data_IF_192912996096
#
_entry.id   IF_192912996096
#
_cell.length_a   1.000
_cell.length_b   1.000
_cell.length_c   1.000
_cell.angle_alpha   90.00
_cell.angle_beta   90.00
_cell.angle_gamma   90.00
#
_symmetry.space_group_name_H-M   'P 1'
#
loop_
_entity.id
_entity.type
_entity.pdbx_description
1 polymer ?
#
# COMPACT_ATOMS: atom_id res chain seq x y z
N UNK A 1 -3.88 -1.77 31.64
CA UNK A 1 -4.89 -2.47 31.04
C UNK A 1 -5.11 -2.18 29.63
N UNK A 2 -5.06 -2.60 28.43
CA UNK A 2 -4.89 -1.70 26.95
C UNK A 2 -5.83 -1.80 26.59
N UNK A 3 -6.29 -0.54 25.79
CA UNK A 3 -7.72 -0.47 24.91
C UNK A 3 -7.44 -1.30 23.28
N UNK A 4 -6.19 -1.97 23.30
CA UNK A 4 -6.14 -2.25 22.08
C UNK A 4 -6.86 -3.72 21.29
N UNK A 5 -7.29 -4.61 22.71
CA UNK A 5 -8.04 -5.76 21.77
C UNK A 5 -9.37 -5.46 21.84
N UNK A 6 -9.93 -4.59 22.19
CA UNK A 6 -11.31 -3.91 22.12
C UNK A 6 -11.14 -3.09 20.73
N UNK A 7 -10.33 -2.16 20.51
CA UNK A 7 -10.38 -1.40 19.27
C UNK A 7 -9.94 -2.15 17.77
N UNK A 8 -9.10 -3.23 18.05
CA UNK A 8 -9.06 -3.87 17.22
C UNK A 8 -10.17 -5.26 16.61
N UNK A 9 -10.72 -5.60 17.52
CA UNK A 9 -12.52 -6.33 17.30
C UNK A 9 -13.46 -5.24 16.98
N UNK A 10 -13.26 -4.23 17.26
CA UNK A 10 -14.04 -3.40 17.22
C UNK A 10 -14.18 -2.60 15.45
N UNK A 11 -12.63 -2.69 14.95
CA UNK A 11 -12.32 -2.49 13.59
C UNK A 11 -12.89 -3.82 12.28
N UNK A 12 -12.47 -4.80 12.82
CA UNK A 12 -12.82 -6.08 12.42
C UNK A 12 -14.08 -6.04 12.30
N UNK A 13 -15.30 -6.28 13.01
CA UNK A 13 -16.31 -5.99 13.10
C UNK A 13 -16.80 -4.79 12.11
N UNK A 14 -16.37 -4.08 11.76
CA UNK A 14 -15.97 -2.69 10.50
C UNK A 14 -15.94 -2.94 9.34
N UNK A 15 -14.89 -4.67 9.06
CA UNK A 15 -14.35 -5.00 8.05
C UNK A 15 -12.84 -4.47 8.01
N UNK A 16 -12.60 -3.45 9.13
CA UNK A 16 -11.27 -3.11 8.94
C UNK A 16 -10.13 -4.13 9.68
N UNK A 17 -8.95 -4.51 8.93
CA UNK A 17 -7.88 -5.23 9.58
C UNK A 17 -6.91 -4.59 9.53
N UNK A 18 -6.86 -4.63 11.15
CA UNK A 18 -5.75 -3.99 12.05
C UNK A 18 -4.07 -4.93 12.39
N UNK A 19 -3.30 -4.50 11.78
CA UNK A 19 -2.42 -5.23 12.08
C UNK A 19 -1.06 -4.19 12.54
N UNK A 20 -1.25 -4.13 14.47
CA UNK A 20 -0.48 -3.28 15.14
C UNK A 20 0.92 -3.46 14.82
N UNK A 21 2.08 -2.77 14.27
CA UNK A 21 3.57 -3.37 15.01
C UNK A 21 3.89 -2.04 16.33
N UNK A 22 4.72 -3.13 16.90
CA UNK A 22 5.31 -2.79 18.22
C UNK A 22 6.74 -1.52 17.83
N UNK A 23 6.47 -0.55 17.99
CA UNK A 23 7.07 0.43 17.86
C UNK A 23 8.39 0.51 18.70
N UNK A 24 10.07 0.07 18.36
CA UNK A 24 11.00 0.45 19.22
C UNK A 24 11.08 1.25 20.16
N UNK A 25 11.69 1.02 21.58
CA UNK A 25 11.77 1.96 22.25
C UNK A 25 12.82 3.40 21.57
N UNK A 26 14.01 2.72 20.79
CA UNK A 26 15.13 3.86 20.33
C UNK A 26 14.04 5.07 19.80
N UNK A 27 13.20 4.76 19.34
CA UNK A 27 12.01 5.94 18.26
C UNK A 27 11.50 7.00 19.39
N UNK A 28 11.26 6.34 20.36
CA UNK A 28 10.85 7.66 21.68
C UNK A 28 11.96 7.95 22.35
N UNK A 29 13.49 8.34 21.73
CA UNK A 29 14.22 9.08 22.03
C UNK A 29 13.67 10.56 22.21
N UNK A 30 13.72 11.06 22.90
CA UNK A 30 13.29 12.76 22.90
C UNK A 30 13.86 13.43 21.70
N UNK A 31 15.26 12.76 21.90
CA UNK A 31 16.38 13.82 20.68
C UNK A 31 15.68 13.63 19.37
N UNK A 32 15.37 12.56 19.26
CA UNK A 32 15.42 12.23 17.90
C UNK A 32 13.75 12.30 17.64
N UNK A 33 12.57 12.84 18.56
CA UNK A 33 11.59 13.42 17.98
C UNK A 33 11.66 15.22 18.21
N UNK A 34 12.82 15.42 19.20
CA UNK A 34 12.39 16.63 19.16
C UNK A 34 13.58 17.12 17.75
N UNK A 35 14.21 16.50 17.20
CA UNK A 35 14.65 16.49 15.58
C UNK A 35 14.10 16.61 14.71
N UNK A 36 12.64 16.26 15.00
CA UNK A 36 11.64 16.05 13.74
C UNK A 36 12.60 14.40 12.98
N UNK A 37 13.06 13.63 13.71
CA UNK A 37 13.68 12.41 12.67
C UNK A 37 12.97 10.96 13.86
N UNK A 38 11.85 11.51 13.96
CA UNK A 38 10.52 9.97 14.25
C UNK A 38 9.30 10.87 13.83
N UNK A 39 9.37 9.87 12.32
CA UNK A 39 7.80 9.90 11.36
C UNK A 39 6.54 8.55 11.63
N UNK A 40 5.47 8.64 12.34
CA UNK A 40 5.07 7.60 12.30
C UNK A 40 3.83 8.35 11.28
N UNK A 41 3.64 7.58 10.07
CA UNK A 41 2.47 7.14 9.69
C UNK A 41 2.39 6.57 8.18
N UNK A 42 1.08 5.60 8.33
CA UNK A 42 0.69 4.93 7.03
C UNK A 42 -0.88 4.47 6.94
N UNK A 43 -1.40 4.94 7.51
CA UNK A 43 -3.00 4.22 6.77
C UNK A 43 -3.40 5.09 5.04
N UNK A 44 -3.35 3.92 4.59
CA UNK A 44 -3.45 4.37 3.01
C UNK A 44 -5.11 3.61 2.98
N UNK A 45 -5.53 3.97 2.15
CA UNK A 45 -7.37 3.35 2.26
C UNK A 45 -7.79 3.46 0.90
N UNK A 46 -8.16 2.41 0.24
CA UNK A 46 -8.90 2.42 -1.06
C UNK A 46 -10.18 1.90 -0.98
N UNK A 47 -11.26 2.54 -1.84
CA UNK A 47 -12.39 2.53 -2.01
C UNK A 47 -12.25 1.75 -3.26
N UNK A 48 -13.12 0.33 -3.74
CA UNK A 48 -13.58 0.10 -4.67
C UNK A 48 -15.01 -0.60 -4.66
N UNK A 49 -15.35 -0.45 -5.87
CA UNK A 49 -16.93 -0.22 -5.73
C UNK A 49 -16.98 -1.99 -6.93
N UNK A 50 -17.38 -2.73 -6.29
CA UNK A 50 -17.73 -4.81 -7.73
C UNK A 50 -19.34 -3.85 -8.09
N UNK A 51 -19.01 -4.21 -9.69
CA UNK A 51 -20.42 -3.78 -10.61
C UNK A 51 -20.88 -5.10 -11.03
N UNK A 52 -21.91 -5.92 -10.71
CA UNK A 52 -22.67 -6.77 -11.06
C UNK A 52 -23.39 -6.53 -12.37
N UNK A 53 -22.91 -7.56 -13.39
CA UNK A 53 -23.67 -7.63 -14.87
C UNK A 53 -25.18 -7.51 -14.88
N UNK A 54 -26.38 -6.70 -14.74
CA UNK A 54 -27.48 -7.33 -14.85
C UNK A 54 -28.24 -8.21 -15.75
N UNK A 55 -27.63 -8.47 -16.91
CA UNK A 55 -27.87 -8.88 -18.02
C UNK A 55 -27.00 -10.66 -17.37
N UNK A 56 -25.69 -10.12 -16.72
CA UNK A 56 -25.10 -11.56 -16.71
C UNK A 56 -24.28 -12.09 -15.07
N UNK A 57 -25.21 -12.60 -14.57
CA UNK A 57 -24.59 -12.31 -12.84
C UNK A 57 -23.61 -12.78 -12.59
N UNK A 58 -22.88 -14.09 -13.52
CA UNK A 58 -21.39 -14.38 -13.28
C UNK A 58 -20.24 -13.50 -13.72
N UNK A 59 -21.15 -12.20 -14.15
CA UNK A 59 -20.02 -11.32 -14.69
C UNK A 59 -19.44 -10.16 -13.49
N UNK A 60 -18.45 -9.55 -13.05
CA UNK A 60 -18.25 -8.38 -12.16
C UNK A 60 -17.28 -7.54 -12.55
N UNK A 61 -17.33 -6.31 -13.05
CA UNK A 61 -16.60 -4.94 -13.20
C UNK A 61 -15.98 -4.55 -11.64
N UNK A 62 -14.72 -4.05 -11.86
CA UNK A 62 -14.28 -3.31 -10.27
C UNK A 62 -14.35 -2.14 -10.59
N UNK A 63 -14.46 -0.97 -9.90
CA UNK A 63 -14.22 -0.14 -10.32
C UNK A 63 -13.66 0.74 -8.68
N UNK A 64 -12.61 1.17 -9.36
CA UNK A 64 -11.72 1.97 -8.41
C UNK A 64 -12.63 3.88 -7.62
N UNK A 65 -13.01 3.83 -6.82
CA UNK A 65 -13.68 4.97 -6.67
C UNK A 65 -13.06 5.91 -5.59
N UNK A 66 -11.88 5.70 -4.59
CA UNK A 66 -11.88 6.89 -3.87
C UNK A 66 -10.25 5.94 -3.59
N UNK A 67 -9.13 6.83 -3.09
CA UNK A 67 -8.03 6.38 -2.85
C UNK A 67 -7.04 7.37 -1.99
N UNK A 68 -6.74 7.86 -0.40
CA UNK A 68 -6.45 8.55 0.14
C UNK A 68 -4.73 7.72 1.23
N UNK A 69 -4.24 8.66 0.77
CA UNK A 69 -2.85 8.75 1.65
C UNK A 69 -2.45 10.01 2.32
N UNK A 70 -1.93 9.86 3.38
CA UNK A 70 -1.25 10.77 4.33
C UNK A 70 -0.12 10.82 4.49
N UNK A 71 0.66 11.51 3.59
CA UNK A 71 2.01 11.94 3.41
C UNK A 71 1.99 12.99 4.16
N UNK A 72 3.45 13.42 4.68
CA UNK A 72 3.94 14.87 5.40
C UNK A 72 5.65 14.78 5.66
N UNK A 73 6.00 15.47 4.49
CA UNK A 73 7.45 15.97 4.88
C UNK A 73 7.11 16.81 5.90
N UNK A 74 7.07 16.85 6.56
CA UNK A 74 7.65 18.19 7.83
C UNK A 74 8.92 18.95 7.67
N UNK A 75 9.21 19.91 7.92
CA UNK A 75 9.98 21.08 7.37
C UNK A 75 9.63 21.45 5.78
N UNK A 76 8.79 21.94 4.94
CA UNK A 76 8.29 22.12 4.18
C UNK A 76 8.43 23.60 4.04
N UNK A 77 8.04 24.43 5.27
CA UNK A 77 9.39 25.91 5.67
C UNK A 77 10.66 26.32 5.61
N UNK A 78 11.12 25.25 6.11
CA UNK A 78 12.72 25.56 6.02
C UNK A 78 13.05 24.90 4.68
N UNK A 79 12.83 24.09 3.85
CA UNK A 79 12.97 23.56 2.54
C UNK A 79 12.84 24.89 1.70
N UNK A 80 11.74 25.75 1.95
CA UNK A 80 11.53 27.00 1.10
C UNK A 80 12.75 28.60 1.82
N UNK A 81 12.86 28.03 2.78
CA UNK A 81 14.09 28.81 3.32
C UNK A 81 15.72 28.99 3.00
N UNK A 82 15.94 27.48 2.74
CA UNK A 82 17.35 26.95 1.69
C UNK A 82 17.13 27.17 -0.02
N UNK A 83 15.67 27.24 -0.08
CA UNK A 83 16.06 27.27 -1.87
C UNK A 83 16.54 28.74 -2.31
N UNK A 84 17.17 27.91 -3.34
CA UNK A 84 18.50 29.27 -4.29
C UNK A 84 17.52 30.06 -5.20
N UNK A 85 17.73 31.27 -5.20
CA UNK A 85 16.75 31.76 -6.30
C UNK A 85 17.13 31.37 -7.68
N UNK A 86 15.71 31.27 -8.14
CA UNK A 86 15.56 30.82 -10.05
C UNK A 86 15.17 29.07 -9.60
N UNK A 87 15.10 28.71 -8.37
CA UNK A 87 15.21 26.67 -8.33
C UNK A 87 13.43 26.68 -8.02
N UNK A 88 13.12 25.39 -8.48
CA UNK A 88 12.13 24.95 -7.72
C UNK A 88 12.21 23.45 -7.25
N UNK A 89 11.84 23.20 -6.33
CA UNK A 89 11.44 21.75 -5.42
C UNK A 89 10.18 21.25 -5.32
N UNK A 90 9.95 19.90 -5.00
CA UNK A 90 8.58 19.16 -5.27
C UNK A 90 8.55 18.81 -3.60
N UNK A 91 7.60 18.95 -2.84
CA UNK A 91 7.52 18.60 -1.59
C UNK A 91 6.24 18.22 -1.20
N UNK A 92 5.87 17.46 -0.30
CA UNK A 92 4.60 17.17 0.21
C UNK A 92 4.06 17.79 1.47
N UNK A 93 3.19 18.20 1.84
CA UNK A 93 2.68 19.15 2.83
C UNK A 93 1.42 18.50 3.45
N UNK A 94 1.44 18.18 4.22
CA UNK A 94 -0.44 18.01 4.96
C UNK A 94 -1.09 17.23 3.81
N UNK A 95 -0.37 15.71 3.31
CA UNK A 95 -1.19 15.12 2.21
C UNK A 95 -1.76 15.53 0.56
N UNK A 96 -0.65 16.85 0.71
CA UNK A 96 -0.68 17.32 -0.86
C UNK A 96 0.58 17.68 -1.18
N UNK A 97 0.59 17.36 -2.67
CA UNK A 97 2.19 17.55 -3.20
C UNK A 97 2.09 18.80 -3.80
N UNK A 98 3.32 19.69 -3.60
CA UNK A 98 3.06 20.72 -3.79
C UNK A 98 4.58 21.32 -4.08
N UNK A 99 4.65 22.14 -5.31
CA UNK A 99 5.84 22.54 -6.08
C UNK A 99 5.83 23.99 -5.75
N UNK A 100 7.06 24.22 -4.67
CA UNK A 100 7.53 25.26 -4.50
C UNK A 100 8.76 25.65 -5.43
N UNK A 101 8.50 27.18 -5.95
CA UNK A 101 9.69 27.81 -7.04
C UNK A 101 9.85 28.94 -6.13
N UNK A 102 11.14 29.81 -6.49
CA UNK A 102 11.66 31.06 -6.11
C UNK A 102 11.84 31.85 -7.18
N UNK A 103 11.52 32.99 -7.25
CA UNK A 103 11.77 33.55 -8.48
C UNK A 103 13.35 34.40 -8.61
N UNK A 104 14.01 34.86 -9.14
CA UNK A 104 14.90 36.29 -9.05
C UNK A 104 14.75 37.20 -8.12
N UNK A 105 13.85 37.40 -8.51
CA UNK A 105 13.77 38.47 -6.85
C UNK A 105 13.42 38.10 -5.60
N UNK A 106 13.21 37.29 -5.36
CA UNK A 106 13.24 36.41 -4.05
C UNK A 106 11.69 35.68 -3.68
N UNK A 107 10.21 36.29 -4.47
CA UNK A 107 9.12 35.43 -4.57
C UNK A 107 8.98 33.88 -4.39
N UNK A 108 8.41 33.76 -3.63
CA UNK A 108 8.37 32.36 -3.21
C UNK A 108 6.61 31.96 -3.82
N UNK A 109 6.52 31.26 -4.82
CA UNK A 109 4.94 30.97 -5.47
C UNK A 109 5.22 29.35 -4.70
N UNK A 110 3.79 28.95 -4.53
CA UNK A 110 3.91 27.45 -3.83
C UNK A 110 2.24 26.67 -5.23
N UNK A 111 2.46 25.73 -5.81
CA UNK A 111 1.28 25.40 -6.76
C UNK A 111 1.08 24.01 -6.28
N UNK A 112 -0.28 23.64 -6.09
CA UNK A 112 -0.37 22.60 -5.78
C UNK A 112 -0.28 21.84 -6.89
N UNK A 113 0.33 20.38 -6.78
CA UNK A 113 0.36 19.21 -8.00
C UNK A 113 -1.07 18.15 -7.64
N UNK A 114 -1.26 17.58 -6.64
CA UNK A 114 -2.15 16.60 -6.27
C UNK A 114 -3.96 17.64 -6.05
N UNK A 115 -4.46 17.15 -7.08
CA UNK A 115 -5.68 18.19 -7.05
C UNK A 115 -7.00 17.45 -6.71
N UNK A 116 -6.91 16.27 -7.32
CA UNK A 116 -7.54 15.15 -7.28
C UNK A 116 -7.05 13.43 -6.68
N UNK A 117 -7.51 12.82 -5.91
CA UNK A 117 -7.20 11.53 -5.32
C UNK A 117 -6.39 10.79 -6.47
N UNK A 118 -6.99 10.88 -7.46
CA UNK A 118 -6.44 10.22 -8.94
C UNK A 118 -5.08 10.63 -8.77
N UNK A 119 -4.73 11.55 -8.54
CA UNK A 119 -3.14 12.40 -9.00
C UNK A 119 -1.83 11.40 -8.11
N UNK A 120 -2.59 10.54 -7.11
CA UNK A 120 -1.77 9.76 -5.86
C UNK A 120 -1.81 8.32 -6.38
N UNK A 121 -2.06 8.29 -7.60
CA UNK A 121 -2.59 7.05 -8.18
C UNK A 121 -1.25 6.65 -9.80
N UNK A 122 -0.43 6.32 -9.23
CA UNK A 122 0.71 5.58 -10.75
C UNK A 122 0.04 4.43 -11.27
N UNK A 123 -0.09 3.27 -10.37
CA UNK A 123 -0.65 2.19 -11.28
C UNK A 123 -1.87 1.42 -9.95
N UNK A 124 -2.44 0.76 -10.59
CA UNK A 124 -3.80 -0.18 -9.55
C UNK A 124 -3.44 -1.63 -10.73
N UNK A 125 -4.00 -2.76 -10.13
CA UNK A 125 -4.08 -3.88 -10.76
C UNK A 125 -5.37 -4.33 -10.12
N UNK A 126 -6.20 -5.60 -10.09
CA UNK A 126 -7.20 -6.54 -9.71
C UNK A 126 -6.93 -7.92 -10.26
N UNK A 127 -7.01 -8.63 -8.94
CA UNK A 127 -7.14 -10.08 -8.78
C UNK A 127 -8.61 -10.40 -8.46
N UNK A 128 -9.38 -11.01 -9.36
CA UNK A 128 -11.02 -11.55 -9.16
C UNK A 128 -10.99 -12.47 -7.63
N UNK A 129 -9.71 -13.40 -7.61
CA UNK A 129 -9.85 -14.66 -6.99
C UNK A 129 -8.62 -14.57 -6.08
N UNK A 130 -8.24 -13.75 -5.16
CA UNK A 130 -6.94 -13.73 -4.08
C UNK A 130 -6.70 -15.10 -3.64
N UNK A 131 -8.09 -15.97 -2.97
CA UNK A 131 -7.80 -17.08 -2.42
C UNK A 131 -7.45 -18.10 -3.24
N UNK A 132 -7.60 -18.13 -4.65
CA UNK A 132 -7.24 -19.30 -5.41
C UNK A 132 -5.89 -19.99 -5.29
N UNK A 133 -4.69 -19.37 -4.56
CA UNK A 133 -3.30 -19.58 -4.98
C UNK A 133 -2.29 -19.23 -3.77
N UNK A 134 -2.28 -20.22 -2.79
CA UNK A 134 -1.64 -19.99 -1.07
C UNK A 134 -0.12 -19.94 -1.33
N UNK A 135 0.44 -18.57 -1.11
CA UNK A 135 1.70 -18.59 -1.03
C UNK A 135 2.68 -19.34 -0.20
N UNK A 136 3.41 -20.17 -0.94
CA UNK A 136 4.32 -21.16 0.19
C UNK A 136 5.68 -20.96 -0.21
N UNK A 137 6.32 -21.26 0.57
CA UNK A 137 7.46 -20.77 1.16
C UNK A 137 8.51 -21.95 1.30
N UNK A 138 9.85 -22.66 1.38
CA UNK A 138 10.30 -23.31 1.80
C UNK A 138 11.39 -23.10 3.10
N UNK A 139 11.13 -23.39 4.28
CA UNK A 139 11.81 -23.06 5.37
C UNK A 139 12.77 -24.81 6.13
N UNK A 140 14.22 -24.62 5.75
CA UNK A 140 14.97 -25.49 6.46
C UNK A 140 14.36 -25.84 7.67
N UNK A 141 14.26 -27.36 7.64
CA UNK A 141 13.52 -27.91 8.82
C UNK A 141 14.87 -28.09 10.00
N UNK A 142 16.21 -27.52 10.11
CA UNK A 142 17.43 -27.36 11.26
C UNK A 142 17.58 -25.90 11.29
N UNK A 143 17.05 -25.21 11.44
CA UNK A 143 17.05 -23.75 11.61
C UNK A 143 16.37 -23.47 12.93
N UNK A 144 17.46 -23.42 14.04
CA UNK A 144 17.02 -23.16 15.10
C UNK A 144 17.08 -24.36 16.42
N UNK A 145 17.65 -25.21 15.64
CA UNK A 145 18.32 -25.90 17.07
C UNK A 145 19.46 -25.21 17.99
N UNK A 146 19.17 -24.65 19.43
CA UNK A 146 19.67 -24.32 19.82
C UNK A 146 21.34 -24.26 20.24
N UNK A 147 22.04 -23.16 19.16
CA UNK A 147 23.77 -23.29 19.88
C UNK A 147 24.22 -22.98 18.41
N UNK A 148 23.29 -22.79 17.01
CA UNK A 148 24.36 -22.63 15.64
C UNK A 148 23.81 -21.43 15.22
N UNK A 149 24.86 -20.15 15.00
CA UNK A 149 24.85 -19.21 14.57
C UNK A 149 24.73 -19.04 12.67
N UNK A 150 23.94 -18.81 11.92
CA UNK A 150 23.63 -18.39 10.64
C UNK A 150 25.04 -17.75 9.65
N UNK A 151 25.34 -19.45 9.12
CA UNK A 151 26.45 -19.40 8.53
C UNK A 151 27.84 -19.63 8.91
N UNK A 152 28.07 -20.81 9.68
CA UNK A 152 28.79 -21.56 10.36
C UNK A 152 29.13 -22.83 10.56
N UNK A 153 27.98 -23.36 9.60
CA UNK A 153 27.53 -25.27 9.27
C UNK A 153 28.60 -25.37 8.14
N UNK A 154 29.56 -26.25 9.23
CA UNK A 154 30.99 -26.89 8.36
C UNK A 154 29.65 -28.33 8.52
N UNK A 155 28.64 -28.80 7.69
CA UNK A 155 28.46 -29.75 7.97
C UNK A 155 28.26 -30.62 6.04
N UNK A 156 28.32 -31.38 5.90
CA UNK A 156 28.29 -32.31 4.64
C UNK A 156 27.14 -32.90 4.65
N UNK A 157 25.90 -32.16 5.43
CA UNK A 157 24.68 -32.77 5.70
C UNK A 157 23.27 -31.75 4.67
N UNK A 158 22.73 -32.65 4.09
CA UNK A 158 21.56 -32.14 3.48
C UNK A 158 20.94 -31.16 4.12
N UNK A 159 20.77 -30.01 3.69
CA UNK A 159 19.57 -29.38 4.31
C UNK A 159 17.99 -29.76 3.69
N UNK A 160 17.60 -30.49 4.60
CA UNK A 160 15.52 -30.41 4.30
C UNK A 160 15.28 -29.57 4.45
N UNK A 161 14.12 -29.32 3.29
CA UNK A 161 13.06 -28.09 3.67
C UNK A 161 11.83 -28.55 3.03
N UNK A 162 10.80 -28.07 3.98
CA UNK A 162 10.00 -28.31 4.52
C UNK A 162 9.29 -27.22 3.50
N UNK A 163 7.72 -27.98 3.14
CA UNK A 163 6.67 -26.62 2.62
C UNK A 163 6.14 -26.18 3.82
N UNK A 164 5.69 -24.89 3.64
CA UNK A 164 5.52 -23.55 4.85
C UNK A 164 4.45 -22.35 4.20
N UNK A 165 3.15 -23.00 4.63
CA UNK A 165 2.04 -21.57 3.75
C UNK A 165 2.75 -20.52 4.76
N UNK A 166 2.36 -19.48 4.71
CA UNK A 166 2.51 -18.04 5.42
C UNK A 166 1.38 -17.66 5.89
N UNK A 167 0.56 -18.24 5.37
CA UNK A 167 -1.02 -17.11 5.78
C UNK A 167 -1.83 -16.37 4.79
N UNK A 168 -0.68 -15.98 4.03
CA UNK A 168 -0.93 -15.12 2.54
C UNK A 168 -1.56 -15.90 1.33
N UNK A 169 -2.08 -15.31 0.59
CA UNK A 169 -2.14 -15.82 -1.13
C UNK A 169 -1.43 -15.07 -2.08
N UNK A 170 -1.23 -15.62 -2.94
CA UNK A 170 -0.07 -15.30 -3.96
C UNK A 170 -1.44 -13.94 -5.33
N UNK A 171 -0.71 -12.67 -5.06
CA UNK A 171 -1.84 -12.04 -6.10
C UNK A 171 -1.47 -11.96 -7.42
N UNK A 172 -2.69 -12.85 -8.00
CA UNK A 172 -2.53 -12.98 -9.15
C UNK A 172 -3.01 -11.66 -10.40
N UNK A 173 -2.10 -10.97 -10.41
CA UNK A 173 -2.16 -9.69 -11.74
C UNK A 173 -3.07 -10.11 -12.89
N UNK A 174 -4.63 -10.30 -12.99
CA UNK A 174 -5.45 -10.53 -14.03
C UNK A 174 -5.59 -9.32 -14.93
N UNK A 175 -5.96 -8.00 -14.54
CA UNK A 175 -5.91 -6.75 -14.74
C UNK A 175 -5.32 -5.37 -14.18
N UNK A 176 -4.74 -4.78 -15.06
CA UNK A 176 -4.05 -3.42 -14.62
C UNK A 176 -4.18 -2.22 -15.70
N UNK A 177 -4.31 -0.71 -14.85
CA UNK A 177 -3.89 0.41 -15.47
C UNK A 177 -3.31 0.85 -14.84
N UNK A 178 -2.28 1.85 -15.31
CA UNK A 178 -1.09 2.73 -15.08
C UNK A 178 -0.80 3.98 -15.72
N UNK A 179 -0.40 4.72 -14.93
CA UNK A 179 -0.31 6.35 -15.72
C UNK A 179 1.32 5.91 -16.78
N UNK A 180 1.33 6.46 -17.47
CA UNK A 180 2.71 6.82 -18.40
C UNK A 180 3.38 8.30 -18.34
N UNK A 181 4.41 8.55 -18.89
CA UNK A 181 5.06 10.02 -19.40
C UNK A 181 3.80 10.55 -20.31
N UNK A 182 3.64 9.91 -21.63
CA UNK A 182 2.90 9.98 -22.64
C UNK A 182 1.28 10.40 -22.26
N UNK A 183 0.69 9.16 -21.46
CA UNK A 183 -0.50 9.92 -21.02
C UNK A 183 -0.85 9.81 -19.65
N UNK A 184 -1.24 10.30 -18.95
CA UNK A 184 -1.31 10.57 -17.63
C UNK A 184 -3.19 10.25 -17.21
N UNK A 185 -3.52 9.70 -18.53
CA UNK A 185 -5.14 9.18 -18.16
C UNK A 185 -4.98 7.51 -17.19
N UNK A 186 -6.02 7.25 -16.04
CA UNK A 186 -5.50 6.20 -15.78
C UNK A 186 -7.35 5.55 -15.98
N UNK A 187 -7.73 4.07 -15.86
CA UNK A 187 -8.51 3.60 -15.98
C UNK A 187 -9.24 3.04 -14.84
N UNK A 188 -10.43 4.01 -14.21
CA UNK A 188 -10.69 3.70 -13.30
C UNK A 188 -11.95 2.59 -12.75
N UNK A 189 -11.71 1.68 -13.56
CA UNK A 189 -12.91 0.43 -14.24
C UNK A 189 -12.17 -0.73 -14.92
N UNK A 190 -12.03 -2.07 -13.84
CA UNK A 190 -11.40 -2.71 -14.83
C UNK A 190 -12.07 -3.11 -16.06
N UNK A 191 -11.47 -3.92 -16.75
CA UNK A 191 -12.57 -4.86 -17.62
C UNK A 191 -13.37 -5.72 -16.87
N UNK A 192 -14.50 -6.79 -17.87
CA UNK A 192 -15.25 -7.34 -16.87
C UNK A 192 -15.06 -8.63 -17.10
N UNK A 193 -14.54 -9.40 -15.87
CA UNK A 193 -13.93 -10.54 -15.22
C UNK A 193 -15.52 -11.09 -15.48
N UNK A 194 -15.78 -12.85 -16.04
CA UNK A 194 -17.07 -13.85 -16.15
C UNK A 194 -16.31 -14.86 -14.87
N UNK A 195 -16.65 -15.31 -13.86
CA UNK A 195 -16.97 -16.30 -12.92
C UNK A 195 -17.14 -17.40 -13.51
N UNK A 196 -16.68 -18.60 -13.64
CA UNK A 196 -17.05 -19.92 -14.02
C UNK A 196 -18.12 -20.37 -12.89
N UNK A 197 -18.52 -20.21 -11.71
CA UNK A 197 -19.53 -20.67 -10.91
C UNK A 197 -19.93 -19.65 -10.12
N UNK A 198 -21.62 -19.62 -10.09
CA UNK A 198 -21.48 -18.51 -8.32
C UNK A 198 -21.00 -19.07 -7.15
N UNK A 199 -20.76 -18.28 -6.88
CA UNK A 199 -20.11 -18.06 -5.71
C UNK A 199 -20.13 -17.37 -4.53
N UNK A 200 -18.65 -17.37 -3.63
CA UNK A 200 -18.41 -16.18 -2.87
C UNK A 200 -16.82 -16.23 -3.47
N UNK A 201 -16.56 -15.24 -3.79
CA UNK A 201 -15.06 -14.56 -4.28
C UNK A 201 -14.45 -13.52 -3.13
N UNK A 202 -12.70 -13.44 -3.50
CA UNK A 202 -12.09 -12.60 -2.56
C UNK A 202 -11.47 -11.46 -3.86
N UNK A 203 -12.13 -10.29 -4.12
CA UNK A 203 -11.65 -9.78 -4.94
C UNK A 203 -10.02 -9.32 -4.39
N UNK A 204 -9.23 -9.03 -4.68
CA UNK A 204 -7.75 -8.17 -4.41
C UNK A 204 -7.53 -7.14 -5.39
N UNK A 205 -7.69 -5.49 -4.58
CA UNK A 205 -7.03 -4.39 -5.37
C UNK A 205 -5.72 -4.29 -4.73
N UNK A 206 -4.83 -3.95 -5.45
CA UNK A 206 -3.51 -3.42 -5.27
C UNK A 206 -3.45 -2.29 -6.47
N UNK A 207 -3.01 -0.84 -4.74
CA UNK A 207 -2.70 0.81 -5.77
C UNK A 207 -0.96 0.54 -5.16
N UNK A 208 -0.49 1.23 -6.20
CA UNK A 208 0.77 1.92 -6.22
C UNK A 208 0.64 3.49 -6.39
N UNK A 209 1.26 3.75 -5.52
CA UNK A 209 1.26 5.24 -5.45
C UNK A 209 2.40 5.85 -6.27
N UNK A 210 2.23 7.23 -6.58
CA UNK A 210 3.41 7.91 -7.07
C UNK A 210 4.70 8.16 -5.94
N UNK A 211 5.26 7.32 -5.11
CA UNK A 211 6.15 7.15 -4.12
C UNK A 211 6.58 5.81 -4.48
N UNK A 212 5.55 4.71 -5.25
CA UNK A 212 5.73 3.63 -5.61
C UNK A 212 5.63 2.49 -3.90
N UNK A 213 4.90 3.29 -3.52
CA UNK A 213 4.36 2.82 -2.27
C UNK A 213 3.22 1.49 -2.63
N UNK A 214 3.22 0.29 -2.43
CA UNK A 214 1.57 -0.67 -2.72
C UNK A 214 0.71 -1.12 -1.57
N UNK A 215 -0.14 -0.26 -2.18
CA UNK A 215 -1.53 -0.72 -0.78
C UNK A 215 -2.43 -1.79 -1.09
N UNK A 216 -2.33 -2.89 -0.62
CA UNK A 216 -3.94 -4.10 -0.62
C UNK A 216 -5.20 -3.88 -0.25
N UNK A 217 -6.16 -3.84 -0.76
CA UNK A 217 -7.49 -3.70 -0.03
C UNK A 217 -8.21 -5.26 -0.58
N UNK A 218 -8.65 -6.15 0.21
CA UNK A 218 -9.59 -7.25 -0.36
C UNK A 218 -11.03 -7.45 0.13
N UNK A 219 -11.81 -6.93 -1.08
CA UNK A 219 -13.42 -6.72 -0.79
C UNK A 219 -14.10 -8.85 -1.56
N UNK A 220 -15.11 -8.85 -0.48
CA UNK A 220 -15.67 -9.99 -0.36
C UNK A 220 -16.86 -10.03 -1.34
N UNK A 221 -16.52 -10.28 -2.79
CA UNK A 221 -18.34 -10.66 -4.01
C UNK A 221 -18.86 -11.94 -3.98
N UNK A 222 -19.82 -11.77 -3.86
CA UNK A 222 -20.90 -12.87 -4.18
C UNK A 222 -21.63 -12.69 -5.80
N UNK A 223 -21.28 -13.62 -6.36
CA UNK A 223 -21.80 -13.84 -7.84
C UNK A 223 -22.79 -15.12 -8.38
N UNK A 224 -23.29 -14.61 -8.77
CA UNK A 224 -24.54 -15.81 -9.40
C UNK A 224 -26.17 -15.71 -8.15
#
# INVERSE_FOLDING_TARGET
MGLFPAVLEEAKRKGIDLAPKTIPPEVFDKRAVDKGQVRFHEVAYIEIKPRLDANNPLRVTVELTDFSVFYSQGLAESITAELRAGKSEVLCDAGKLIKVSKDKNGTVTREVLTRQWTDWVDYWAVDFDYESRKEIIQVPKNFGVEGELPGLAVTTEFIEFQEQWTGSYIFENEWQSFRTRKSRELELTSAAHEYPAPGRYTVAVKVVDIFGNDTMSLTPVVVG
#
